data_IF_362970367978
#
_entry.id   IF_362970367978
#
_cell.length_a   1.000
_cell.length_b   1.000
_cell.length_c   1.000
_cell.angle_alpha   90.00
_cell.angle_beta   90.00
_cell.angle_gamma   90.00
#
_symmetry.space_group_name_H-M   'P 1'
#
loop_
_entity.id
_entity.type
_entity.pdbx_description
1 polymer ?
#
# COMPACT_ATOMS: atom_id res chain seq x y z
N UNK A 1 12.42 -17.97 5.32
CA UNK A 1 11.51 -17.23 6.44
C UNK A 1 12.71 -16.38 7.19
N UNK A 2 13.44 -16.81 7.39
CA UNK A 2 14.74 -16.27 8.47
C UNK A 2 14.94 -14.45 7.80
N UNK A 3 15.23 -14.08 6.68
CA UNK A 3 15.88 -13.20 5.80
C UNK A 3 14.67 -12.17 5.55
N UNK A 4 13.48 -12.56 5.68
CA UNK A 4 12.04 -11.52 5.27
C UNK A 4 11.86 -10.73 6.60
N UNK A 5 12.22 -11.49 7.73
CA UNK A 5 11.99 -11.22 8.97
C UNK A 5 12.80 -10.30 9.22
N UNK A 6 14.39 -10.66 9.34
CA UNK A 6 15.60 -9.68 9.07
C UNK A 6 15.49 -8.49 8.51
N UNK A 7 14.77 -8.96 7.47
CA UNK A 7 14.50 -7.11 6.63
C UNK A 7 13.65 -6.26 7.14
N UNK A 8 12.62 -6.82 7.29
CA UNK A 8 11.53 -5.80 8.08
C UNK A 8 11.63 -5.50 9.47
N UNK A 9 12.14 -6.41 10.80
CA UNK A 9 12.65 -6.01 11.67
C UNK A 9 14.14 -5.15 11.66
N UNK A 10 15.07 -5.34 10.95
CA UNK A 10 16.43 -4.29 10.48
C UNK A 10 16.44 -3.78 11.63
N UNK A 11 17.25 -3.56 12.21
CA UNK A 11 17.68 -2.78 13.40
C UNK A 11 18.46 -1.23 12.77
N UNK A 12 18.20 -1.02 11.48
CA UNK A 12 18.63 0.07 10.91
C UNK A 12 17.71 0.60 10.27
N UNK A 13 17.03 0.04 9.47
CA UNK A 13 15.93 0.41 8.59
C UNK A 13 14.84 0.88 9.64
N UNK A 14 14.36 0.18 10.61
CA UNK A 14 13.21 0.25 11.72
C UNK A 14 13.57 2.11 12.26
N UNK A 15 14.86 2.18 12.94
CA UNK A 15 15.04 3.44 13.46
C UNK A 15 14.95 4.67 12.77
N UNK A 16 15.53 4.22 11.93
CA UNK A 16 15.23 5.34 10.74
C UNK A 16 13.81 5.79 10.35
N UNK A 17 13.29 4.98 9.68
CA UNK A 17 11.56 5.11 9.63
C UNK A 17 11.03 5.63 10.52
N UNK A 18 11.07 5.37 12.01
CA UNK A 18 10.95 6.00 13.49
C UNK A 18 11.44 7.47 13.58
N UNK A 19 12.76 7.44 13.15
CA UNK A 19 12.95 8.84 13.17
C UNK A 19 11.88 9.82 12.22
N UNK A 20 12.06 9.17 10.83
CA UNK A 20 11.88 9.97 9.95
C UNK A 20 9.91 10.61 10.17
N UNK A 21 9.46 9.52 10.44
CA UNK A 21 7.95 9.55 11.07
C UNK A 21 7.81 10.51 12.47
N UNK A 22 8.20 10.61 13.25
CA UNK A 22 8.65 11.75 14.52
C UNK A 22 9.02 12.99 13.62
N UNK A 23 10.41 13.27 13.06
CA UNK A 23 10.89 14.80 12.56
C UNK A 23 9.66 14.94 11.71
N UNK A 24 9.50 13.87 10.73
CA UNK A 24 8.68 14.57 9.30
C UNK A 24 7.18 14.26 9.44
N UNK A 25 6.65 13.71 10.32
CA UNK A 25 5.41 13.31 10.23
C UNK A 25 4.58 13.79 11.47
N UNK A 26 5.44 13.73 12.38
CA UNK A 26 4.59 14.15 13.82
C UNK A 26 4.33 13.12 14.43
N UNK A 27 4.72 11.59 14.35
CA UNK A 27 4.15 10.85 14.54
C UNK A 27 4.94 11.06 16.31
N UNK A 28 3.83 10.79 17.42
CA UNK A 28 4.04 10.05 18.79
C UNK A 28 4.47 9.27 19.47
N UNK A 29 4.37 8.02 18.65
CA UNK A 29 4.17 6.32 19.67
C UNK A 29 5.75 5.83 19.19
N UNK A 30 5.27 4.49 19.40
CA UNK A 30 6.63 3.87 19.59
C UNK A 30 6.91 2.82 18.62
N UNK A 31 8.07 2.07 18.46
CA UNK A 31 8.74 1.32 17.44
C UNK A 31 7.73 0.31 17.35
N UNK A 32 6.61 -0.33 18.47
CA UNK A 32 6.07 -1.45 18.84
C UNK A 32 4.95 -1.41 17.78
N UNK A 33 4.79 -0.53 17.55
CA UNK A 33 2.86 -0.31 16.19
C UNK A 33 3.52 -1.02 14.48
N UNK A 34 3.89 -1.88 14.47
CA UNK A 34 4.42 -2.97 13.19
C UNK A 34 3.17 -3.69 12.87
N UNK A 35 2.68 -4.24 11.52
CA UNK A 35 1.89 -4.94 10.97
C UNK A 35 2.49 -5.52 9.53
N UNK A 36 2.54 -7.03 9.58
CA UNK A 36 3.31 -7.52 8.55
C UNK A 36 2.30 -8.40 7.68
N UNK A 37 2.43 -8.23 6.49
CA UNK A 37 1.15 -9.53 5.62
C UNK A 37 1.77 -9.93 4.64
N UNK A 38 1.98 -11.54 4.04
CA UNK A 38 2.17 -11.81 3.10
C UNK A 38 0.78 -11.70 2.46
N UNK A 39 0.97 -11.30 1.21
CA UNK A 39 -0.66 -11.38 0.54
C UNK A 39 -0.47 -11.95 -0.71
N UNK A 40 -1.02 -13.04 -1.15
CA UNK A 40 -1.22 -13.60 -2.01
C UNK A 40 -2.31 -13.10 -3.54
N UNK A 41 -2.30 -12.58 -4.68
CA UNK A 41 -3.47 -12.26 -5.44
C UNK A 41 -3.49 -13.58 -6.53
N UNK A 42 -4.75 -14.05 -6.75
CA UNK A 42 -4.79 -14.81 -7.29
C UNK A 42 -5.40 -14.51 -9.02
N UNK A 43 -5.09 -15.32 -10.07
CA UNK A 43 -5.68 -14.53 -11.17
C UNK A 43 -7.25 -14.67 -11.60
N UNK A 44 -7.98 -13.93 -11.80
CA UNK A 44 -9.23 -13.89 -12.47
C UNK A 44 -10.36 -13.43 -11.18
N UNK A 45 -9.60 -13.19 -9.65
CA UNK A 45 -10.70 -13.54 -8.63
C UNK A 45 -10.24 -12.12 -7.99
N UNK A 46 -9.94 -10.93 -8.47
CA UNK A 46 -9.54 -10.15 -7.89
C UNK A 46 -10.38 -9.24 -7.49
N UNK A 47 -11.02 -8.35 -6.39
CA UNK A 47 -12.24 -7.50 -6.44
C UNK A 47 -11.17 -6.10 -6.09
N UNK A 48 -10.97 -5.53 -7.34
CA UNK A 48 -10.85 -3.71 -7.04
C UNK A 48 -11.34 -2.82 -5.85
N UNK A 49 -10.14 -3.07 -4.91
CA UNK A 49 -10.56 -2.48 -3.85
C UNK A 49 -9.53 -0.82 -3.51
N UNK A 50 -9.38 -0.25 -3.60
CA UNK A 50 -9.22 1.45 -3.57
C UNK A 50 -9.17 1.85 -1.85
N UNK A 51 -8.01 2.10 -1.43
CA UNK A 51 -8.20 2.73 0.07
C UNK A 51 -7.24 3.45 0.16
N UNK A 52 -7.20 3.84 1.77
CA UNK A 52 -6.15 4.44 2.45
C UNK A 52 -5.50 2.69 3.47
N UNK A 53 -4.23 3.12 3.82
CA UNK A 53 -3.68 2.48 4.90
C UNK A 53 -4.11 2.98 5.89
N UNK A 54 -4.06 2.03 7.44
CA UNK A 54 -4.19 2.70 8.90
C UNK A 54 -3.32 3.06 9.51
N UNK A 55 -1.81 3.08 8.93
CA UNK A 55 -0.76 2.85 9.00
C UNK A 55 0.08 3.69 8.62
N UNK A 56 0.94 4.74 8.76
CA UNK A 56 1.68 6.08 8.37
C UNK A 56 2.39 5.40 6.95
N UNK A 57 3.45 4.32 7.35
CA UNK A 57 4.17 4.06 6.29
C UNK A 57 3.85 2.42 6.10
N UNK A 58 3.90 2.20 4.48
CA UNK A 58 3.89 0.92 3.93
C UNK A 58 5.11 0.91 2.78
N UNK A 59 5.45 -0.50 3.40
CA UNK A 59 6.74 -1.14 2.36
C UNK A 59 5.98 -2.32 2.08
N UNK A 60 6.07 -2.43 0.47
CA UNK A 60 5.77 -3.44 -0.26
C UNK A 60 6.97 -4.07 -0.74
N UNK A 61 7.28 -5.16 -0.60
CA UNK A 61 8.12 -6.15 -1.42
C UNK A 61 7.57 -6.95 -2.27
N UNK A 62 7.86 -6.73 -3.61
CA UNK A 62 7.36 -7.56 -4.60
C UNK A 62 8.52 -9.05 -4.56
N UNK A 63 7.60 -10.52 -3.61
CA UNK A 63 8.28 -11.44 -3.74
C UNK A 63 8.05 -12.28 -5.14
N UNK A 64 6.93 -12.40 -5.29
CA UNK A 64 6.51 -13.44 -6.55
C UNK A 64 5.71 -12.36 -8.02
N UNK A 65 6.10 -11.85 -9.08
CA UNK A 65 5.12 -11.44 -9.85
C UNK A 65 4.63 -11.94 -10.73
N UNK A 66 3.85 -12.24 -11.50
CA UNK A 66 3.43 -13.24 -12.89
C UNK A 66 3.98 -12.73 -13.90
N UNK A 67 4.13 -13.28 -15.09
CA UNK A 67 4.93 -12.74 -16.60
C UNK A 67 3.31 -13.15 -17.12
N UNK A 68 3.43 -11.82 -18.07
CA UNK A 68 2.19 -11.48 -18.78
C UNK A 68 2.65 -11.81 -20.18
N UNK A 69 1.84 -12.92 -21.21
CA UNK A 69 2.23 -13.17 -22.46
C UNK A 69 1.54 -11.94 -23.50
N UNK A 70 0.68 -11.70 -22.80
CA UNK A 70 -0.89 -10.74 -23.78
C UNK A 70 0.17 -8.84 -24.14
N UNK A 71 0.09 -8.31 -24.79
CA UNK A 71 0.66 -7.27 -24.88
C UNK A 71 -0.45 -6.36 -23.94
N UNK A 72 -2.05 -6.40 -23.57
CA UNK A 72 -2.99 -6.00 -22.55
C UNK A 72 -3.16 -6.39 -20.99
N UNK A 73 -2.26 -7.83 -21.05
CA UNK A 73 -2.62 -8.66 -19.69
C UNK A 73 -1.91 -7.64 -18.70
N UNK A 74 -2.79 -7.62 -17.45
CA UNK A 74 -2.23 -6.98 -16.11
C UNK A 74 -1.86 -7.80 -15.07
N UNK A 75 -0.88 -7.60 -14.24
CA UNK A 75 -0.30 -8.36 -13.47
C UNK A 75 -0.54 -7.74 -11.51
N UNK A 76 -1.65 -7.10 -11.78
CA UNK A 76 -1.75 -7.17 -10.55
C UNK A 76 -1.25 -5.23 -10.09
N UNK A 77 -0.56 -4.89 -11.14
CA UNK A 77 -0.31 -3.30 -10.70
C UNK A 77 -0.43 -2.76 -9.62
N UNK A 78 0.15 -1.61 -8.39
CA UNK A 78 -0.48 -0.88 -7.81
C UNK A 78 -0.33 0.14 -8.60
N UNK A 79 -1.91 0.60 -8.32
CA UNK A 79 -2.04 2.24 -9.28
C UNK A 79 -1.99 3.24 -7.93
N UNK A 80 -1.73 4.43 -7.76
CA UNK A 80 -1.63 5.56 -6.48
C UNK A 80 -1.91 6.53 -6.61
N UNK A 81 -2.66 7.21 -5.88
CA UNK A 81 -2.59 8.16 -6.13
C UNK A 81 -1.80 9.49 -5.03
N UNK A 82 -0.89 10.03 -5.17
CA UNK A 82 -0.12 10.25 -3.49
C UNK A 82 -0.41 11.53 -3.41
N UNK A 83 -0.57 12.11 -2.40
CA UNK A 83 -1.02 13.35 -1.87
C UNK A 83 -2.47 13.46 -2.07
N UNK A 84 -3.20 12.40 -1.79
CA UNK A 84 -4.86 12.54 -1.80
C UNK A 84 -5.89 13.43 -0.93
N UNK A 85 -4.98 12.86 0.40
CA UNK A 85 -4.92 13.86 1.81
C UNK A 85 -3.97 14.32 2.23
N UNK A 86 -4.12 15.48 3.00
CA UNK A 86 -3.19 15.87 4.58
C UNK A 86 -3.39 14.68 5.24
N UNK A 87 -2.24 14.78 6.13
CA UNK A 87 -2.01 13.42 7.15
C UNK A 87 -3.08 13.92 8.43
N UNK A 88 -4.13 13.08 8.49
CA UNK A 88 -5.30 13.27 9.32
C UNK A 88 -4.65 13.65 11.05
N UNK A 89 -5.35 14.76 11.30
CA UNK A 89 -5.09 15.45 12.62
C UNK A 89 -5.64 14.42 13.68
N UNK A 90 -6.33 13.62 13.53
CA UNK A 90 -7.38 12.58 14.52
C UNK A 90 -7.78 11.76 13.92
N UNK A 91 -8.29 10.59 14.85
CA UNK A 91 -9.20 9.97 13.98
C UNK A 91 -10.74 9.87 13.39
N UNK A 92 -11.40 11.14 13.84
CA UNK A 92 -12.71 11.18 13.15
C UNK A 92 -12.44 12.08 11.57
N UNK A 93 -11.13 12.60 11.46
CA UNK A 93 -10.84 13.01 10.40
C UNK A 93 -10.12 12.32 9.58
N UNK A 94 -9.65 11.25 9.65
CA UNK A 94 -8.99 10.30 9.12
C UNK A 94 -10.29 9.06 8.49
N UNK A 95 -11.03 8.92 9.08
CA UNK A 95 -12.97 8.39 8.83
C UNK A 95 -13.17 9.48 8.14
N UNK A 96 -13.84 10.61 7.82
CA UNK A 96 -14.81 11.57 7.19
C UNK A 96 -13.39 11.25 6.09
N UNK A 97 -11.93 11.39 6.17
CA UNK A 97 -11.70 11.04 4.72
C UNK A 97 -11.38 10.11 3.96
N UNK A 98 -11.27 8.74 4.69
CA UNK A 98 -12.05 7.29 4.07
C UNK A 98 -13.26 7.15 3.33
N UNK A 99 -14.25 8.14 4.49
CA UNK A 99 -16.06 7.91 3.40
C UNK A 99 -15.85 8.48 2.17
N UNK A 100 -15.24 9.87 2.30
CA UNK A 100 -15.39 10.72 1.28
C UNK A 100 -14.81 9.65 -0.35
N UNK A 101 -13.26 9.20 0.03
CA UNK A 101 -12.92 8.78 -0.65
C UNK A 101 -13.39 7.35 -1.49
N UNK A 102 -14.20 6.51 -0.50
CA UNK A 102 -14.99 5.71 -0.75
C UNK A 102 -16.05 5.65 -1.86
N UNK A 103 -16.14 6.32 -2.41
CA UNK A 103 -16.84 6.81 -3.85
C UNK A 103 -16.05 6.24 -5.14
N UNK A 104 -14.72 6.69 -4.68
CA UNK A 104 -13.50 5.87 -5.74
C UNK A 104 -12.75 4.73 -5.44
N UNK A 105 -13.56 4.05 -4.72
CA UNK A 105 -12.86 2.78 -4.49
C UNK A 105 -13.09 1.61 -5.04
N UNK A 106 -14.31 1.79 -6.20
CA UNK A 106 -14.79 0.70 -7.46
C UNK A 106 -13.37 0.85 -8.74
N UNK A 107 -13.69 0.23 -9.44
CA UNK A 107 -12.64 0.28 -10.56
C UNK A 107 -13.60 1.74 -11.45
N UNK A 108 -14.30 1.68 -11.72
CA UNK A 108 -15.15 2.47 -12.36
C UNK A 108 -14.76 4.27 -11.83
N UNK A 109 -14.71 4.05 -10.10
CA UNK A 109 -14.13 5.35 -9.40
C UNK A 109 -12.55 5.61 -9.51
N UNK A 110 -11.81 4.30 -9.37
CA UNK A 110 -10.56 4.66 -9.73
C UNK A 110 -10.55 5.04 -11.34
N UNK A 111 -11.08 4.95 -12.32
CA UNK A 111 -10.43 5.37 -13.54
C UNK A 111 -11.64 6.67 -13.93
N UNK A 112 -12.72 7.32 -12.74
CA UNK A 112 -12.70 8.34 -12.73
C UNK A 112 -12.11 9.60 -11.96
N UNK A 113 -11.29 8.76 -11.16
CA UNK A 113 -10.15 10.17 -10.79
C UNK A 113 -9.04 9.92 -11.23
N UNK A 114 -8.58 9.19 -12.33
CA UNK A 114 -7.18 9.00 -13.15
C UNK A 114 -7.22 10.20 -14.30
N UNK A 115 -9.27 10.15 -14.76
CA UNK A 115 -9.37 11.40 -16.01
C UNK A 115 -9.21 12.76 -15.06
N UNK A 116 -9.35 12.89 -13.61
CA UNK A 116 -8.93 14.31 -13.27
C UNK A 116 -7.54 14.31 -12.78
N UNK A 117 -6.79 13.40 -11.82
CA UNK A 117 -5.84 13.44 -11.02
C UNK A 117 -4.91 12.72 -12.00
N UNK A 118 -3.42 12.94 -11.65
CA UNK A 118 -2.09 12.14 -12.09
C UNK A 118 -2.15 10.87 -11.18
N UNK A 119 -2.66 9.76 -11.53
CA UNK A 119 -2.51 7.84 -11.28
C UNK A 119 -1.03 7.72 -11.51
N UNK A 120 -0.28 7.21 -10.52
CA UNK A 120 0.93 6.30 -10.72
C UNK A 120 0.59 4.76 -10.47
N UNK A 121 1.44 4.39 -11.79
CA UNK A 121 1.14 2.87 -11.62
C UNK A 121 2.66 2.49 -11.30
N UNK A 122 2.47 0.95 -10.74
CA UNK A 122 3.94 0.45 -10.34
C UNK A 122 3.76 -0.98 -10.86
N UNK A 123 4.22 -1.92 -11.23
CA UNK A 123 4.25 -2.67 -11.85
C UNK A 123 4.93 -4.24 -10.87
N UNK A 124 5.90 -3.33 -10.25
CA UNK A 124 7.33 -3.86 -9.62
C UNK A 124 7.80 -5.08 -10.53
N UNK A 125 7.69 -4.94 -11.85
CA UNK A 125 9.00 -5.69 -12.54
C UNK A 125 10.44 -6.44 -12.20
N UNK A 126 10.83 -4.96 -11.54
CA UNK A 126 12.46 -5.08 -11.41
C UNK A 126 12.63 -5.68 -9.86
N UNK A 127 10.84 -5.94 -9.65
CA UNK A 127 11.14 -5.96 -8.63
C UNK A 127 11.79 -5.44 -7.02
N UNK A 128 11.37 -4.21 -7.05
CA UNK A 128 11.91 -3.09 -6.21
C UNK A 128 10.96 -2.76 -5.68
N UNK A 129 11.32 -2.78 -3.98
CA UNK A 129 10.26 -2.52 -2.76
C UNK A 129 10.01 -1.17 -3.38
N UNK A 130 8.49 -0.84 -2.54
CA UNK A 130 7.91 0.41 -2.87
C UNK A 130 7.53 1.01 -1.26
N UNK A 131 8.38 2.37 -0.74
CA UNK A 131 7.63 2.81 0.62
C UNK A 131 7.08 4.20 -0.01
N UNK A 132 5.74 3.93 0.76
CA UNK A 132 4.85 5.32 0.64
C UNK A 132 4.18 5.79 1.68
N UNK A 133 4.26 6.64 1.85
CA UNK A 133 2.46 7.35 3.19
C UNK A 133 1.31 6.69 3.04
N UNK A 134 1.05 5.44 3.71
CA UNK A 134 -0.15 4.68 3.51
C UNK A 134 -1.74 5.19 3.80
N UNK A 135 -1.37 6.26 4.87
CA UNK A 135 -2.48 6.99 5.36
C UNK A 135 -2.72 8.27 4.36
N UNK A 136 -1.93 8.72 3.65
CA UNK A 136 -1.92 10.13 2.60
C UNK A 136 -2.49 9.67 1.13
N UNK A 137 -1.37 8.03 0.72
CA UNK A 137 -1.73 8.03 -0.83
C UNK A 137 -3.24 6.68 -0.60
N UNK A 138 -3.98 7.20 -2.14
CA UNK A 138 -5.01 6.52 -1.80
C UNK A 138 -4.74 5.54 -3.27
N UNK A 139 -4.55 3.88 -2.94
CA UNK A 139 -4.09 3.10 -3.99
C UNK A 139 -4.77 1.78 -3.99
N UNK A 140 -4.39 0.98 -5.18
CA UNK A 140 -5.45 -0.41 -5.17
C UNK A 140 -4.60 -0.84 -6.35
N UNK A 141 -4.29 -2.16 -6.67
CA UNK A 141 -4.13 -2.86 -7.02
C UNK A 141 -5.00 -3.39 -8.47
N UNK A 142 -4.46 -3.49 -9.79
CA UNK A 142 -5.41 -3.71 -10.69
C UNK A 142 -5.81 -5.29 -10.90
N UNK A 143 -6.61 -6.13 -11.41
CA UNK A 143 -6.66 -7.47 -11.37
C UNK A 143 -5.48 -8.04 -12.14
N UNK A 144 -5.50 -9.32 -11.73
CA UNK A 144 -4.40 -10.25 -12.44
C UNK A 144 -5.54 -10.28 -13.67
N UNK A 145 -4.80 -11.19 -14.89
CA UNK A 145 -5.62 -11.33 -16.14
C UNK A 145 -5.53 -13.14 -15.48
N UNK A 146 -6.75 -13.70 -15.95
CA UNK A 146 -7.00 -15.01 -15.78
C UNK A 146 -6.19 -16.07 -16.40
N UNK A 147 -5.72 -15.72 -17.82
CA UNK A 147 -4.50 -16.24 -18.39
C UNK A 147 -3.19 -16.08 -18.57
N UNK A 148 -2.89 -16.24 -16.35
CA UNK A 148 -1.49 -15.84 -16.06
C UNK A 148 -1.46 -17.09 -15.03
N UNK A 149 -0.24 -17.81 -14.74
CA UNK A 149 -0.17 -19.33 -14.84
C UNK A 149 -0.13 -19.47 -13.13
N UNK A 150 0.42 -17.82 -12.81
CA UNK A 150 0.91 -18.07 -10.99
C UNK A 150 0.49 -17.02 -10.44
N UNK A 151 0.23 -16.95 -9.08
CA UNK A 151 -0.48 -16.27 -7.83
C UNK A 151 1.16 -15.12 -7.95
N UNK A 152 0.38 -13.66 -7.75
CA UNK A 152 1.42 -12.76 -7.40
C UNK A 152 1.48 -13.09 -5.78
N UNK A 153 2.49 -12.67 -5.10
CA UNK A 153 2.70 -12.82 -4.26
C UNK A 153 3.70 -11.44 -3.97
N UNK A 154 3.13 -11.05 -3.10
CA UNK A 154 3.70 -9.73 -2.32
C UNK A 154 3.97 -10.02 0.17
N UNK A 155 4.80 -9.11 0.20
CA UNK A 155 4.79 -8.80 1.18
C UNK A 155 4.79 -7.33 1.95
N UNK A 156 3.68 -6.96 2.43
CA UNK A 156 3.59 -5.89 2.87
C UNK A 156 3.79 -5.39 4.16
N UNK A 157 4.69 -4.27 4.82
CA UNK A 157 4.92 -4.28 5.93
C UNK A 157 4.61 -3.14 6.41
N UNK A 158 3.12 -2.49 7.06
CA UNK A 158 2.90 -1.56 7.55
C UNK A 158 3.74 -0.87 9.01
N UNK A 159 4.15 0.47 8.83
CA UNK A 159 4.53 1.07 10.32
C UNK A 159 3.85 2.36 10.33
N UNK A 160 3.95 2.18 12.27
CA UNK A 160 3.17 3.59 13.11
C UNK A 160 1.96 3.65 12.68
N UNK A 161 1.04 2.96 13.58
CA UNK A 161 -0.45 3.43 13.70
C UNK A 161 -0.31 4.63 14.16
N UNK A 162 -0.38 5.79 13.78
CA UNK A 162 -0.86 7.38 13.70
C UNK A 162 -2.01 7.69 14.85
N UNK A 163 -2.81 6.58 15.45
CA UNK A 163 -4.08 6.38 15.83
C UNK A 163 -4.19 5.34 17.15
N UNK A 164 -2.61 5.05 17.96
CA UNK A 164 -3.00 3.61 18.76
C UNK A 164 -4.13 4.01 19.60
N UNK A 165 -4.71 2.51 19.32
CA UNK A 165 -5.89 2.32 20.65
C UNK A 165 -4.62 2.39 21.69
N UNK A 166 -5.34 3.13 22.60
CA UNK A 166 -4.28 3.01 24.03
C UNK A 166 -4.84 1.33 24.73
N UNK A 167 -3.72 0.59 25.11
CA UNK A 167 -3.50 -1.01 25.23
C UNK A 167 -4.22 -0.93 27.06
#
# INVERSE_FOLDING_TARGET
>A
KIFIQQLLLDKHLVPKLLDFAKNELGYKGSISNQYHIARSAIPGDQKYRAHFDSHMLTLVIPIRIPEVQEENGTIGELMFYPNARNFPKNPLIDLIGKIWFKQYSSRSGMERLSKKKNININSFRDYEPLLFLGNTVFHSNKPISSNVDCHRLTLLAHYFDPFPKYS
#
